data_IF_734189715404
#
_entry.id   IF_734189715404
#
_cell.length_a   1.000
_cell.length_b   1.000
_cell.length_c   1.000
_cell.angle_alpha   90.00
_cell.angle_beta   90.00
_cell.angle_gamma   90.00
#
_symmetry.space_group_name_H-M   'P 1'
#
loop_
_entity.id
_entity.type
_entity.pdbx_description
1 polymer ?
#
# COMPACT_ATOMS: atom_id res chain seq x y z
N UNK A 1 -4.47 14.79 7.08
CA UNK A 1 -4.69 15.18 5.92
C UNK A 1 -3.15 14.13 5.30
N UNK A 2 -3.39 13.02 4.56
CA UNK A 2 -2.58 12.41 4.28
C UNK A 2 -1.68 12.76 3.38
N UNK A 3 -0.44 12.76 3.86
CA UNK A 3 0.54 13.92 2.93
C UNK A 3 0.86 13.01 1.61
N UNK A 4 0.43 11.88 1.38
CA UNK A 4 0.37 11.17 -0.23
C UNK A 4 -0.98 11.42 -0.75
N UNK A 5 -0.88 11.76 -1.91
CA UNK A 5 -1.72 11.75 -3.09
C UNK A 5 -1.44 10.73 -4.40
N UNK A 6 -2.31 9.98 -4.37
CA UNK A 6 -2.50 8.46 -5.06
C UNK A 6 -2.85 9.05 -6.17
N UNK A 7 -2.15 8.08 -7.70
CA UNK A 7 -2.58 8.44 -8.80
C UNK A 7 -2.80 6.85 -9.51
N UNK A 8 -4.24 6.62 -9.20
CA UNK A 8 -4.67 5.50 -9.77
C UNK A 8 -4.34 4.98 -11.10
N UNK A 9 -3.94 6.09 -12.01
CA UNK A 9 -3.33 6.22 -13.17
C UNK A 9 -2.38 5.55 -13.29
N UNK A 10 -0.83 5.71 -12.45
CA UNK A 10 0.25 6.01 -12.44
C UNK A 10 0.65 5.00 -11.28
N UNK A 11 0.04 4.78 -10.12
CA UNK A 11 0.69 4.11 -9.31
C UNK A 11 -0.19 2.85 -8.72
N UNK A 12 0.12 1.57 -8.38
CA UNK A 12 -0.56 0.60 -8.16
C UNK A 12 -0.45 0.55 -6.14
N UNK A 13 -1.91 0.34 -5.69
CA UNK A 13 -1.56 -0.24 -4.58
C UNK A 13 -1.11 -1.33 -4.12
N UNK A 14 -0.08 -1.55 -3.20
CA UNK A 14 0.74 -2.73 -2.86
C UNK A 14 0.83 -2.99 -1.18
N UNK A 15 0.44 -4.10 -0.99
CA UNK A 15 1.36 -4.94 0.55
C UNK A 15 2.18 -5.20 0.06
N UNK A 16 3.55 -4.35 0.82
CA UNK A 16 5.04 -5.22 0.93
C UNK A 16 5.00 -5.77 2.14
N UNK A 17 4.95 -7.38 1.97
CA UNK A 17 5.27 -7.76 2.86
C UNK A 17 6.33 -8.68 3.50
N UNK A 18 6.93 -8.43 4.62
CA UNK A 18 8.96 -8.86 4.76
C UNK A 18 8.00 -10.47 5.54
N UNK A 19 9.30 -11.51 4.57
CA UNK A 19 8.97 -12.91 5.04
C UNK A 19 10.30 -13.04 6.03
N UNK A 20 10.94 -12.06 6.54
CA UNK A 20 12.01 -12.13 7.31
C UNK A 20 11.37 -11.34 8.75
N UNK A 21 10.28 -11.01 8.95
CA UNK A 21 9.85 -10.36 9.98
C UNK A 21 8.42 -10.06 10.43
N UNK A 22 7.88 -10.84 9.14
CA UNK A 22 6.11 -10.76 8.74
C UNK A 22 5.30 -9.19 8.74
N UNK A 23 6.32 -8.82 9.06
CA UNK A 23 5.57 -6.96 9.09
C UNK A 23 5.26 -6.33 7.21
N UNK A 24 4.25 -6.12 7.47
CA UNK A 24 3.70 -5.68 5.93
C UNK A 24 3.29 -4.26 6.58
N UNK A 25 3.77 -3.90 4.86
CA UNK A 25 3.69 -2.21 5.06
C UNK A 25 2.84 -2.05 3.29
N UNK A 26 1.50 -0.70 3.87
CA UNK A 26 0.76 -0.63 2.12
C UNK A 26 1.56 0.37 1.92
N UNK A 27 1.34 0.45 0.42
CA UNK A 27 2.25 1.84 -0.07
C UNK A 27 1.38 1.77 -1.16
N UNK A 28 2.15 2.47 -2.10
CA UNK A 28 2.02 2.69 -3.45
C UNK A 28 3.34 2.47 -4.02
N UNK A 29 3.25 1.80 -5.63
CA UNK A 29 3.81 1.20 -6.09
C UNK A 29 4.22 2.21 -7.83
N UNK A 30 4.65 3.10 -8.04
CA UNK A 30 4.61 3.96 -9.23
C UNK A 30 4.87 2.68 -10.25
N UNK A 31 4.60 2.84 -11.07
CA UNK A 31 4.16 1.84 -12.46
C UNK A 31 5.54 2.32 -13.76
N UNK A 32 5.36 3.54 -13.17
CA UNK A 32 6.50 4.62 -14.32
C UNK A 32 8.16 4.41 -13.86
N UNK A 33 8.05 4.71 -12.41
CA UNK A 33 9.45 4.73 -12.14
C UNK A 33 9.57 3.31 -11.47
N UNK A 34 8.90 2.58 -11.26
CA UNK A 34 8.97 1.66 -10.14
C UNK A 34 9.18 1.61 -8.37
N UNK A 35 9.38 3.07 -8.18
CA UNK A 35 9.62 3.41 -6.65
C UNK A 35 8.19 2.89 -5.87
N UNK A 36 8.50 2.39 -4.70
CA UNK A 36 7.58 2.10 -3.49
C UNK A 36 7.31 3.12 -2.22
N UNK A 37 6.33 3.52 -2.26
CA UNK A 37 6.23 4.38 -1.48
C UNK A 37 5.50 3.95 -0.66
N UNK A 38 6.48 3.88 0.95
CA UNK A 38 5.54 3.35 2.21
C UNK A 38 4.70 4.44 3.00
N UNK A 39 3.24 3.83 2.94
CA UNK A 39 2.26 4.55 3.37
C UNK A 39 1.70 4.44 5.00
N UNK A 40 1.67 3.08 5.04
CA UNK A 40 1.13 3.04 6.41
C UNK A 40 2.09 1.11 6.78
N UNK A 41 2.18 1.24 8.14
CA UNK A 41 2.23 -0.23 8.37
C UNK A 41 1.34 -0.61 8.50
N UNK A 42 1.16 -2.30 8.06
CA UNK A 42 -0.25 -3.58 8.16
C UNK A 42 0.21 -3.58 9.64
N UNK A 43 -0.27 -3.89 10.65
CA UNK A 43 -0.43 -5.29 11.62
C UNK A 43 -1.40 -6.26 11.54
N UNK A 44 -1.83 -5.68 11.02
CA UNK A 44 -3.34 -6.79 10.86
C UNK A 44 -4.39 -6.44 9.37
N UNK A 45 -5.33 -7.36 8.99
CA UNK A 45 -6.08 -7.40 8.43
C UNK A 45 -6.82 -6.30 8.07
N UNK A 46 -7.52 -5.87 9.38
CA UNK A 46 -8.10 -4.21 9.78
C UNK A 46 -7.62 -3.54 8.97
N UNK A 47 -6.21 -2.78 9.00
CA UNK A 47 -5.52 -1.59 8.77
C UNK A 47 -5.45 -1.62 7.33
N UNK A 48 -5.50 -3.46 6.94
CA UNK A 48 -5.87 -3.25 5.71
C UNK A 48 -7.19 -2.74 4.80
N UNK A 49 -8.07 -2.86 5.53
CA UNK A 49 -9.30 -2.45 5.05
C UNK A 49 -9.53 -1.04 6.05
N UNK A 50 -8.82 -0.57 6.14
CA UNK A 50 -9.09 0.54 6.63
C UNK A 50 -7.90 1.75 5.46
N UNK A 51 -7.42 0.99 5.14
CA UNK A 51 -6.29 1.88 3.95
C UNK A 51 -6.95 1.99 2.85
N UNK A 52 -7.63 0.75 2.49
CA UNK A 52 -8.40 0.26 0.96
C UNK A 52 -9.66 1.59 1.11
N UNK A 53 -10.12 2.09 2.46
CA UNK A 53 -11.40 3.18 2.32
C UNK A 53 -10.88 4.25 2.63
N UNK A 54 -9.59 4.35 3.11
CA UNK A 54 -9.13 6.00 3.15
C UNK A 54 -8.40 6.51 1.69
N UNK A 55 -8.33 5.86 1.05
CA UNK A 55 -7.70 5.75 0.07
C UNK A 55 -8.34 5.62 -1.25
N UNK A 56 -9.84 5.00 -0.90
CA UNK A 56 -10.95 4.69 -2.15
C UNK A 56 -10.33 3.74 -2.83
N UNK A 57 -9.86 2.65 -1.99
CA UNK A 57 -9.15 1.52 -3.14
C UNK A 57 -9.64 0.10 -2.96
N UNK A 58 -10.29 -0.37 -4.07
CA UNK A 58 -10.91 -1.57 -4.37
C UNK A 58 -10.10 -2.67 -4.20
N UNK A 59 -8.64 -2.51 -4.78
CA UNK A 59 -7.71 -3.73 -5.06
C UNK A 59 -6.81 -3.27 -4.47
N UNK A 60 -5.90 -4.48 -3.67
CA UNK A 60 -4.73 -3.89 -3.20
C UNK A 60 -4.02 -4.90 -3.37
N UNK A 61 -2.44 -4.96 -4.22
CA UNK A 61 -1.85 -6.16 -4.26
C UNK A 61 -1.51 -6.48 -3.41
N UNK A 62 -1.29 -7.80 -2.64
CA UNK A 62 -0.20 -8.44 -2.09
C UNK A 62 1.66 -9.08 -2.65
N UNK A 63 2.40 -8.03 -2.24
CA UNK A 63 3.80 -8.70 -2.74
C UNK A 63 4.62 -9.53 -1.58
N UNK A 64 4.83 -10.15 -1.54
CA UNK A 64 5.59 -11.24 -0.24
C UNK A 64 7.39 -11.40 -0.96
#
# INVERSE_FOLDING_TARGET
MPSYTYNPTKEKPIIRASICTGEQVAGFKDLVTGQFHEIMLICSDKDVEDFKKTYGIEKVEKEY
#
